data_IF_664256161137
#
_entry.id   IF_664256161137
#
_cell.length_a   1.000
_cell.length_b   1.000
_cell.length_c   1.000
_cell.angle_alpha   90.00
_cell.angle_beta   90.00
_cell.angle_gamma   90.00
#
_symmetry.space_group_name_H-M   'P 1'
#
loop_
_entity.id
_entity.type
_entity.pdbx_description
1 polymer ?
#
# COMPACT_ATOMS: atom_id res chain seq x y z
N UNK A 1 35.70 0.07 -28.38
CA UNK A 1 35.23 1.35 -29.10
C UNK A 1 35.89 1.13 -30.94
N UNK A 2 36.76 0.77 -31.20
CA UNK A 2 37.12 0.18 -32.69
C UNK A 2 36.11 -0.23 -32.77
N UNK A 3 36.04 -1.61 -32.22
CA UNK A 3 35.11 -2.18 -33.41
C UNK A 3 33.65 -1.91 -33.20
N UNK A 4 32.95 -0.98 -32.82
CA UNK A 4 31.72 -0.27 -32.46
C UNK A 4 31.51 0.85 -33.79
N UNK A 5 32.75 1.71 -33.83
CA UNK A 5 32.77 2.71 -34.51
C UNK A 5 33.05 1.88 -36.32
N UNK A 6 34.00 1.08 -36.05
CA UNK A 6 33.92 0.34 -37.67
C UNK A 6 32.38 -0.46 -37.87
N UNK A 7 31.86 -1.44 -36.94
CA UNK A 7 30.43 -1.65 -37.84
C UNK A 7 29.62 -0.25 -38.35
N UNK A 8 29.34 1.09 -37.26
CA UNK A 8 28.78 2.00 -37.52
C UNK A 8 28.93 2.74 -38.74
N UNK A 9 30.02 2.96 -39.64
CA UNK A 9 30.83 3.36 -40.35
C UNK A 9 30.18 2.54 -41.77
N UNK A 10 30.60 1.18 -41.30
CA UNK A 10 29.68 0.12 -42.51
C UNK A 10 28.47 0.44 -42.82
N UNK A 11 27.94 0.46 -41.39
CA UNK A 11 26.36 0.75 -41.69
C UNK A 11 26.06 1.74 -42.04
N UNK A 12 26.49 3.02 -41.42
CA UNK A 12 26.09 4.19 -42.73
C UNK A 12 26.56 4.45 -44.04
N UNK A 13 27.78 3.40 -44.61
CA UNK A 13 28.12 3.27 -45.56
C UNK A 13 26.98 2.47 -46.85
N UNK A 14 26.30 1.65 -46.15
CA UNK A 14 25.46 0.57 -46.95
C UNK A 14 23.93 1.66 -46.74
N UNK A 15 23.63 2.63 -45.38
CA UNK A 15 22.39 3.08 -45.70
C UNK A 15 22.34 4.48 -46.44
N UNK A 16 23.59 5.12 -46.73
CA UNK A 16 23.87 6.40 -47.72
C UNK A 16 23.92 6.07 -49.18
N UNK A 17 24.61 4.41 -49.36
CA UNK A 17 24.92 4.01 -51.15
C UNK A 17 26.07 4.84 -51.53
N UNK A 18 25.63 5.51 -52.50
CA UNK A 18 26.79 6.13 -53.44
C UNK A 18 26.90 7.45 -52.65
N UNK A 19 26.14 7.81 -51.71
CA UNK A 19 25.94 9.31 -50.78
C UNK A 19 26.68 9.38 -49.89
N UNK A 20 27.60 10.43 -49.81
CA UNK A 20 28.77 10.70 -48.92
C UNK A 20 27.74 10.66 -47.83
N UNK A 21 28.88 10.38 -46.63
CA UNK A 21 27.94 9.57 -45.11
C UNK A 21 28.56 11.45 -44.69
N UNK A 22 27.18 12.10 -44.02
CA UNK A 22 27.41 13.12 -43.35
C UNK A 22 28.05 13.41 -41.97
N UNK A 23 28.93 14.77 -42.26
CA UNK A 23 29.69 14.57 -40.53
C UNK A 23 28.75 14.29 -39.69
N UNK A 24 29.51 13.81 -38.90
CA UNK A 24 28.74 13.60 -37.19
C UNK A 24 30.24 13.45 -36.42
N UNK A 25 29.91 14.06 -34.95
CA UNK A 25 30.85 14.15 -33.58
C UNK A 25 31.34 12.59 -33.42
N UNK A 26 32.41 12.41 -33.02
CA UNK A 26 33.10 11.26 -32.95
C UNK A 26 33.05 11.29 -31.27
N UNK A 27 31.73 11.18 -30.95
CA UNK A 27 32.20 11.26 -29.10
C UNK A 27 31.86 9.35 -28.85
N UNK A 28 32.08 8.82 -27.62
CA UNK A 28 31.47 7.80 -26.85
C UNK A 28 29.99 7.59 -26.81
N UNK A 29 29.43 8.31 -26.46
CA UNK A 29 28.02 8.64 -26.97
C UNK A 29 27.19 8.48 -28.12
N UNK A 30 27.48 9.61 -29.20
CA UNK A 30 27.40 9.62 -30.76
C UNK A 30 27.53 7.88 -30.84
N UNK A 31 28.62 7.17 -30.91
CA UNK A 31 28.93 6.31 -31.08
C UNK A 31 28.09 5.17 -30.46
N UNK A 32 27.92 5.14 -29.37
CA UNK A 32 26.92 4.08 -28.71
C UNK A 32 25.43 4.55 -29.23
N UNK A 33 24.94 5.06 -29.13
CA UNK A 33 23.67 5.67 -29.83
C UNK A 33 23.53 4.48 -31.58
N UNK A 34 24.60 5.34 -32.24
CA UNK A 34 24.69 4.91 -33.84
C UNK A 34 24.77 3.72 -33.75
N UNK A 35 25.58 3.03 -33.07
CA UNK A 35 25.74 1.64 -32.69
C UNK A 35 24.49 0.63 -31.92
N UNK A 36 23.47 1.10 -31.67
CA UNK A 36 22.65 0.55 -31.06
C UNK A 36 21.69 0.49 -32.49
N UNK A 37 21.45 2.33 -33.41
CA UNK A 37 20.86 2.69 -33.94
C UNK A 37 21.16 1.36 -35.51
N UNK A 38 22.17 1.23 -35.60
CA UNK A 38 22.55 -0.06 -36.23
C UNK A 38 22.24 -1.40 -36.72
N UNK A 39 22.47 -1.77 -34.86
CA UNK A 39 21.91 -2.91 -34.64
C UNK A 39 20.39 -3.28 -35.13
N UNK A 40 19.88 -2.10 -34.61
CA UNK A 40 17.81 -2.29 -34.45
C UNK A 40 17.56 -2.40 -36.34
N UNK A 41 18.41 -1.11 -36.52
CA UNK A 41 17.66 -1.29 -38.45
C UNK A 41 18.32 -2.48 -39.23
N UNK A 42 19.36 -3.06 -38.58
CA UNK A 42 20.74 -4.56 -39.62
C UNK A 42 18.97 -5.74 -38.82
N UNK A 43 18.85 -5.53 -37.91
CA UNK A 43 17.55 -6.98 -37.42
C UNK A 43 16.03 -6.96 -38.34
N UNK A 44 15.69 -5.22 -38.24
CA UNK A 44 14.25 -5.31 -38.83
C UNK A 44 14.49 -4.78 -40.13
N UNK A 45 15.64 -4.66 -41.11
CA UNK A 45 15.63 -5.17 -42.90
C UNK A 45 16.34 -6.77 -42.88
N UNK A 46 16.95 -7.21 -41.77
CA UNK A 46 16.97 -8.92 -41.95
C UNK A 46 15.35 -9.76 -42.15
N UNK A 47 14.77 -9.02 -41.13
CA UNK A 47 13.51 -9.77 -41.18
C UNK A 47 12.47 -9.49 -42.52
N UNK A 48 12.64 -8.16 -42.88
CA UNK A 48 11.63 -7.52 -43.88
C UNK A 48 12.44 -8.26 -45.09
N UNK A 49 13.42 -8.74 -45.28
CA UNK A 49 14.06 -9.68 -46.42
C UNK A 49 13.69 -11.17 -46.07
N UNK A 50 13.73 -11.76 -45.50
CA UNK A 50 13.18 -12.75 -45.49
C UNK A 50 11.60 -13.05 -45.64
N UNK A 51 10.82 -11.79 -44.95
CA UNK A 51 9.28 -12.06 -45.85
C UNK A 51 9.09 -11.71 -47.21
N UNK A 52 10.44 -10.44 -47.34
CA UNK A 52 10.39 -10.67 -48.88
C UNK A 52 10.55 -11.49 -50.09
N UNK A 53 11.67 -12.25 -49.61
CA UNK A 53 12.06 -13.96 -50.11
C UNK A 53 11.22 -14.87 -50.10
N UNK A 54 9.91 -14.90 -48.67
CA UNK A 54 9.11 -15.78 -48.56
C UNK A 54 7.52 -15.83 -49.68
N UNK A 55 7.64 -14.27 -49.59
CA UNK A 55 6.43 -13.93 -50.51
C UNK A 55 6.96 -14.10 -51.69
N UNK A 56 8.18 -13.88 -52.11
CA UNK A 56 8.55 -14.28 -53.89
C UNK A 56 8.32 -15.62 -53.78
N UNK A 57 9.16 -16.32 -52.95
CA UNK A 57 8.95 -18.28 -53.44
C UNK A 57 7.46 -18.32 -53.72
N UNK A 58 6.68 -17.45 -52.82
CA UNK A 58 5.20 -18.19 -52.55
C UNK A 58 4.70 -17.82 -53.94
N UNK A 59 4.65 -16.44 -54.42
CA UNK A 59 4.52 -15.90 -55.77
C UNK A 59 4.54 -16.80 -57.24
N UNK A 60 6.12 -16.99 -56.80
CA UNK A 60 6.21 -18.14 -58.56
C UNK A 60 5.98 -19.78 -58.00
N UNK A 61 5.46 -20.48 -56.74
CA UNK A 61 4.80 -21.51 -56.82
C UNK A 61 3.15 -21.45 -57.03
N UNK A 62 2.46 -20.60 -56.60
CA UNK A 62 1.53 -20.10 -57.29
C UNK A 62 1.31 -19.88 -59.11
N UNK A 63 2.42 -19.70 -59.41
CA UNK A 63 2.75 -18.88 -60.68
C UNK A 63 2.59 -20.14 -61.33
N UNK A 64 3.89 -21.24 -60.79
CA UNK A 64 3.91 -22.36 -61.17
C UNK A 64 2.69 -23.77 -61.17
N UNK A 65 1.94 -23.00 -60.70
CA UNK A 65 0.25 -24.35 -60.28
C UNK A 65 -0.30 -23.34 -61.02
N UNK A 66 -0.27 -22.26 -61.17
CA UNK A 66 -1.59 -21.71 -62.43
C UNK A 66 -1.20 -22.16 -63.92
N UNK A 67 -0.01 -21.96 -63.82
CA UNK A 67 0.56 -22.76 -65.39
C UNK A 67 0.37 -24.31 -65.56
N UNK A 68 0.07 -24.57 -64.13
CA UNK A 68 0.35 -26.10 -64.03
C UNK A 68 -1.63 -26.32 -64.33
N UNK A 69 -2.08 -25.57 -63.82
CA UNK A 69 -3.35 -26.22 -64.19
C UNK A 69 -4.29 -25.52 -65.50
N UNK A 70 -3.20 -24.63 -65.90
CA UNK A 70 -3.66 -23.97 -67.22
C UNK A 70 -3.50 -24.91 -68.65
N UNK A 71 -1.84 -25.88 -68.37
CA UNK A 71 -1.80 -27.17 -69.01
C UNK A 71 -2.42 -28.23 -68.75
N UNK A 72 -3.14 -28.52 -67.60
CA UNK A 72 -4.38 -29.87 -67.72
C UNK A 72 -5.33 -29.05 -68.21
N UNK A 73 -5.84 -28.01 -68.24
CA UNK A 73 -7.07 -27.13 -68.75
C UNK A 73 -6.81 -27.61 -70.10
N UNK A 74 -5.88 -27.00 -70.81
CA UNK A 74 -5.74 -27.03 -72.11
C UNK A 74 -5.70 -28.31 -73.32
N UNK A 75 -4.85 -29.74 -72.32
CA UNK A 75 -4.47 -30.71 -73.12
C UNK A 75 -5.77 -31.69 -72.06
N UNK A 76 -6.19 -31.44 -71.01
CA UNK A 76 -7.16 -32.58 -70.18
C UNK A 76 -8.73 -32.41 -70.79
N UNK A 77 -9.01 -31.25 -71.15
CA UNK A 77 -10.82 -30.82 -71.13
C UNK A 77 -10.40 -30.72 -73.32
N UNK A 78 -8.94 -30.50 -73.83
CA UNK A 78 -9.27 -30.29 -75.43
C UNK A 78 -9.92 -28.65 -75.40
N UNK A 79 -9.65 -28.28 -73.88
CA UNK A 79 -9.83 -26.06 -74.63
C UNK A 79 -8.74 -25.61 -74.96
N UNK A 80 -8.06 -26.25 -76.11
CA UNK A 80 -6.88 -25.65 -76.77
C UNK A 80 -8.03 -24.46 -77.65
N UNK A 81 -7.16 -23.39 -78.12
CA UNK A 81 -8.10 -22.53 -79.09
C UNK A 81 -7.26 -22.67 -80.43
N UNK A 82 -7.12 -23.72 -80.37
CA UNK A 82 -6.57 -24.63 -81.37
C UNK A 82 -7.69 -25.97 -81.95
N UNK A 83 -8.59 -26.79 -81.12
CA UNK A 83 -9.50 -27.41 -81.02
C UNK A 83 -10.86 -26.38 -81.09
N UNK A 84 -11.21 -25.14 -80.98
CA UNK A 84 -12.39 -24.37 -81.55
C UNK A 84 -12.89 -24.63 -82.59
N UNK A 85 -13.89 -24.27 -82.95
CA UNK A 85 -14.62 -24.21 -84.14
C UNK A 85 -14.63 -23.00 -85.04
N UNK A 86 -14.40 -22.79 -85.89
CA UNK A 86 -14.15 -21.11 -86.66
C UNK A 86 -15.06 -20.24 -86.29
N UNK A 87 -16.74 -20.85 -86.43
CA UNK A 87 -18.01 -20.05 -85.43
C UNK A 87 -17.73 -19.15 -83.85
N UNK A 88 -17.05 -20.38 -83.29
CA UNK A 88 -17.03 -20.04 -82.09
C UNK A 88 -15.70 -19.32 -81.15
N UNK A 89 -14.72 -19.51 -82.10
CA UNK A 89 -13.45 -18.48 -82.28
C UNK A 89 -14.11 -16.81 -82.56
N UNK A 90 -14.90 -16.62 -83.45
CA UNK A 90 -15.07 -15.44 -84.04
C UNK A 90 -16.09 -15.45 -83.10
N UNK A 91 -16.85 -15.94 -82.60
CA UNK A 91 -17.18 -14.99 -81.40
C UNK A 91 -17.30 -14.77 -80.27
N UNK A 92 -16.11 -15.59 -79.74
CA UNK A 92 -15.43 -15.49 -78.63
C UNK A 92 -14.13 -14.11 -78.58
N UNK A 93 -14.10 -13.92 -80.07
CA UNK A 93 -12.66 -12.69 -80.66
C UNK A 93 -13.76 -11.31 -80.59
N UNK A 94 -15.42 -11.43 -81.06
CA UNK A 94 -16.38 -10.46 -80.84
C UNK A 94 -16.77 -9.87 -79.71
N UNK A 95 -16.78 -11.40 -78.60
CA UNK A 95 -16.76 -10.85 -77.16
C UNK A 95 -15.70 -10.09 -76.87
N UNK A 96 -14.67 -10.62 -76.51
CA UNK A 96 -13.25 -9.86 -76.11
C UNK A 96 -13.39 -8.44 -76.84
N UNK A 97 -13.92 -8.02 -78.11
CA UNK A 97 -13.47 -6.57 -78.77
C UNK A 97 -14.55 -6.14 -78.02
N UNK A 98 -15.94 -6.11 -77.82
CA UNK A 98 -17.09 -5.69 -77.18
C UNK A 98 -16.54 -5.26 -75.70
N UNK A 99 -15.93 -6.47 -74.58
CA UNK A 99 -15.56 -5.96 -73.53
C UNK A 99 -14.41 -5.05 -73.51
N UNK A 100 -13.49 -4.86 -74.77
CA UNK A 100 -12.22 -3.91 -74.72
C UNK A 100 -13.12 -2.69 -74.86
N UNK A 101 -14.22 -2.77 -75.79
CA UNK A 101 -14.77 -1.16 -76.31
C UNK A 101 -15.64 -1.07 -74.88
N UNK A 102 -16.40 -1.87 -74.11
CA UNK A 102 -16.98 -1.61 -73.01
C UNK A 102 -16.03 -1.04 -71.75
N UNK A 103 -14.83 -1.10 -72.30
CA UNK A 103 -13.97 -0.79 -70.83
C UNK A 103 -13.70 -1.80 -69.68
N UNK A 104 -14.25 -2.96 -69.67
CA UNK A 104 -15.30 -3.72 -68.62
C UNK A 104 -13.89 -4.16 -68.21
N UNK A 105 -14.18 -3.64 -66.36
CA UNK A 105 -12.70 -4.01 -65.85
C UNK A 105 -12.06 -5.64 -65.88
N UNK A 106 -10.59 -5.47 -65.84
CA UNK A 106 -10.01 -6.64 -65.61
C UNK A 106 -10.09 -7.44 -64.84
N UNK A 107 -11.00 -8.39 -64.60
CA UNK A 107 -11.42 -9.70 -63.77
C UNK A 107 -10.49 -9.95 -62.29
N UNK A 108 -9.06 -9.91 -63.32
CA UNK A 108 -7.98 -9.90 -62.09
C UNK A 108 -7.85 -8.99 -60.87
N UNK A 109 -7.91 -7.77 -61.37
CA UNK A 109 -7.95 -6.39 -60.72
C UNK A 109 -9.11 -6.40 -59.47
N UNK A 110 -10.17 -6.77 -60.14
CA UNK A 110 -11.34 -6.78 -59.71
C UNK A 110 -11.80 -7.91 -58.32
N UNK A 111 -10.92 -8.89 -58.33
CA UNK A 111 -10.73 -9.85 -57.58
C UNK A 111 -9.76 -9.24 -56.17
N UNK A 112 -8.54 -8.79 -56.62
CA UNK A 112 -7.20 -8.67 -55.79
C UNK A 112 -7.84 -7.43 -54.60
N UNK A 113 -8.52 -5.95 -55.39
CA UNK A 113 -8.65 -5.41 -54.73
C UNK A 113 -9.58 -5.08 -53.65
N UNK A 114 -11.10 -5.66 -53.21
CA UNK A 114 -11.67 -6.19 -52.15
C UNK A 114 -10.54 -7.13 -51.03
N UNK A 115 -9.54 -8.27 -51.59
CA UNK A 115 -9.15 -8.97 -50.86
C UNK A 115 -7.75 -8.53 -49.91
N UNK A 116 -7.08 -7.43 -50.82
CA UNK A 116 -6.49 -6.18 -50.40
C UNK A 116 -6.93 -5.34 -49.47
N UNK A 117 -8.67 -5.35 -49.97
CA UNK A 117 -9.08 -4.34 -48.93
C UNK A 117 -9.49 -5.10 -47.55
N UNK A 118 -10.17 -6.15 -47.41
CA UNK A 118 -9.88 -7.02 -46.56
C UNK A 118 -8.92 -7.19 -45.77
N UNK A 119 -7.87 -7.64 -46.32
CA UNK A 119 -6.42 -7.88 -45.34
C UNK A 119 -6.23 -6.69 -45.02
N UNK A 120 -6.30 -5.46 -45.47
CA UNK A 120 -5.56 -4.43 -44.31
C UNK A 120 -6.78 -4.13 -43.75
N UNK A 121 -8.24 -4.39 -43.63
CA UNK A 121 -9.12 -3.84 -42.64
C UNK A 121 -8.70 -4.75 -41.34
N UNK A 122 -8.78 -6.42 -41.79
CA UNK A 122 -8.20 -7.30 -40.61
C UNK A 122 -6.66 -6.32 -39.97
N UNK A 123 -6.28 -6.59 -40.84
CA UNK A 123 -4.86 -5.92 -40.29
C UNK A 123 -4.97 -4.73 -38.99
N UNK A 124 -5.57 -3.61 -39.50
CA UNK A 124 -6.08 -2.49 -38.98
C UNK A 124 -6.43 -2.99 -37.58
N UNK A 125 -7.72 -3.84 -37.50
CA UNK A 125 -8.30 -4.28 -36.63
C UNK A 125 -7.74 -5.05 -35.49
N UNK A 126 -6.80 -5.70 -36.09
CA UNK A 126 -5.78 -6.52 -35.24
C UNK A 126 -5.06 -5.55 -34.29
N UNK A 127 -4.32 -4.79 -35.03
CA UNK A 127 -3.50 -3.65 -34.65
C UNK A 127 -4.32 -2.52 -33.35
N UNK A 128 -5.56 -2.54 -33.46
CA UNK A 128 -6.13 -1.78 -32.71
C UNK A 128 -6.84 -2.47 -31.20
N UNK A 129 -6.88 -3.67 -31.79
CA UNK A 129 -6.91 -5.01 -30.76
C UNK A 129 -5.30 -5.20 -29.65
N UNK A 130 -4.63 -4.77 -30.44
CA UNK A 130 -3.28 -5.30 -29.82
C UNK A 130 -2.98 -3.96 -28.99
N UNK A 131 -3.30 -2.75 -29.25
CA UNK A 131 -2.96 -1.98 -28.26
C UNK A 131 -3.72 -1.51 -27.53
N UNK A 132 -4.82 -2.10 -27.76
CA UNK A 132 -5.49 -1.86 -26.53
C UNK A 132 -4.90 -3.11 -25.61
N UNK A 133 -4.90 -4.40 -25.76
CA UNK A 133 -4.66 -5.28 -24.55
C UNK A 133 -2.54 -4.51 -23.96
N UNK A 134 -1.77 -3.91 -24.70
CA UNK A 134 -0.81 -3.49 -24.51
C UNK A 134 -1.20 -2.49 -23.46
N UNK A 135 -2.43 -1.70 -23.24
CA UNK A 135 -2.59 -0.37 -22.21
C UNK A 135 -2.93 -1.09 -21.26
N UNK A 136 -3.97 -2.23 -21.28
CA UNK A 136 -4.39 -2.98 -20.01
C UNK A 136 -3.36 -4.06 -19.62
N UNK A 137 -2.52 -4.88 -20.12
CA UNK A 137 -1.17 -5.24 -19.63
C UNK A 137 0.19 -3.67 -18.55
N UNK A 138 0.07 -2.88 -18.98
CA UNK A 138 0.70 -1.72 -18.35
C UNK A 138 0.12 -1.36 -17.36
N UNK A 139 -1.58 -1.03 -17.29
CA UNK A 139 -2.14 -0.89 -16.07
C UNK A 139 -2.19 -1.85 -14.90
N UNK A 140 -2.52 -3.16 -15.77
CA UNK A 140 -2.25 -4.08 -14.94
C UNK A 140 -1.16 -4.60 -13.98
N UNK A 141 0.29 -4.20 -14.90
CA UNK A 141 1.41 -4.20 -14.07
C UNK A 141 1.30 -2.81 -13.35
N UNK A 142 1.05 -1.97 -12.85
CA UNK A 142 0.61 -0.89 -12.56
C UNK A 142 0.19 -1.00 -10.90
N UNK A 143 -1.19 -1.87 -11.46
CA UNK A 143 -1.93 -2.34 -10.28
C UNK A 143 -1.26 -3.44 -9.25
N UNK A 144 -0.12 -4.23 -9.99
CA UNK A 144 0.59 -5.28 -9.21
C UNK A 144 1.58 -4.79 -8.29
N UNK A 145 2.02 -3.80 -8.95
CA UNK A 145 3.06 -3.15 -8.39
C UNK A 145 2.33 -2.35 -7.29
N UNK A 146 1.51 -1.35 -7.36
CA UNK A 146 1.19 -0.86 -6.03
C UNK A 146 0.39 -1.84 -4.90
N UNK A 147 -0.13 -2.93 -5.15
CA UNK A 147 -0.66 -3.96 -4.58
C UNK A 147 0.92 -4.73 -3.97
N UNK A 148 1.91 -4.95 -3.89
CA UNK A 148 2.88 -5.61 -3.59
C UNK A 148 4.02 -4.19 -2.70
N UNK A 149 3.59 -3.10 -3.03
CA UNK A 149 4.66 -2.15 -1.94
C UNK A 149 2.95 -2.31 -1.03
N UNK A 150 1.54 -2.42 -1.41
CA UNK A 150 0.55 -2.04 0.44
C UNK A 150 1.09 -3.45 1.12
N UNK A 151 1.43 -4.58 0.64
CA UNK A 151 1.37 -6.11 1.00
C UNK A 151 2.45 -6.29 2.01
N UNK A 152 3.78 -5.43 1.00
CA UNK A 152 4.98 -5.19 2.12
C UNK A 152 4.91 -4.19 3.17
N UNK A 153 4.25 -3.32 3.24
CA UNK A 153 4.02 -2.22 4.36
C UNK A 153 2.99 -3.49 5.39
N UNK A 154 1.58 -3.65 5.16
CA UNK A 154 1.15 -4.39 6.03
C UNK A 154 1.38 -5.74 6.45
N UNK A 155 2.76 -6.32 6.09
CA UNK A 155 4.00 -7.26 6.70
C UNK A 155 4.77 -6.75 7.80
N UNK A 156 5.07 -5.66 7.23
CA UNK A 156 5.85 -4.59 8.51
C UNK A 156 4.70 -4.16 9.68
N UNK A 157 3.80 -3.93 9.36
CA UNK A 157 2.65 -3.28 10.26
C UNK A 157 2.20 -4.37 11.13
N UNK A 158 1.85 -5.74 10.37
CA UNK A 158 1.73 -7.10 11.47
C UNK A 158 3.01 -7.62 12.35
N UNK A 159 4.05 -7.51 11.91
CA UNK A 159 5.85 -7.30 12.42
C UNK A 159 5.58 -6.71 13.70
N UNK A 160 5.28 -5.41 13.39
CA UNK A 160 5.24 -4.34 14.48
C UNK A 160 4.56 -4.75 15.47
N UNK A 161 3.26 -4.87 15.02
CA UNK A 161 1.99 -5.42 16.04
C UNK A 161 2.49 -6.81 16.88
N UNK A 162 3.00 -7.94 16.16
CA UNK A 162 3.39 -8.89 16.98
C UNK A 162 4.36 -8.68 17.96
N UNK A 163 5.01 -8.01 17.41
CA UNK A 163 6.86 -7.08 19.17
C UNK A 163 5.70 -6.53 19.60
N UNK A 164 5.06 -5.21 19.57
CA UNK A 164 4.10 -4.64 20.65
C UNK A 164 3.31 -5.67 21.49
N UNK A 165 2.81 -6.27 20.88
CA UNK A 165 1.58 -7.67 21.48
C UNK A 165 2.43 -8.72 22.22
N UNK A 166 3.51 -9.11 22.10
CA UNK A 166 4.59 -9.91 22.73
C UNK A 166 5.08 -8.93 24.39
N UNK A 167 5.34 -7.95 24.09
CA UNK A 167 6.04 -6.54 25.04
C UNK A 167 5.01 -6.90 25.97
N UNK A 168 3.89 -6.31 25.63
CA UNK A 168 2.36 -6.41 26.60
C UNK A 168 2.00 -7.34 27.19
N UNK A 169 2.34 -8.27 26.52
CA UNK A 169 1.64 -10.08 27.17
C UNK A 169 2.65 -10.15 28.32
N UNK A 170 3.65 -9.66 28.23
CA UNK A 170 4.82 -10.22 29.06
C UNK A 170 5.20 -8.96 30.29
N UNK A 171 4.43 -7.52 30.15
CA UNK A 171 4.27 -6.94 30.97
C UNK A 171 2.87 -7.32 31.98
N UNK A 172 2.13 -7.61 31.24
CA UNK A 172 0.83 -7.75 31.44
C UNK A 172 0.59 -9.12 32.66
N UNK A 173 1.45 -9.93 32.52
CA UNK A 173 1.82 -11.29 33.06
C UNK A 173 3.27 -11.05 34.61
N UNK A 174 3.54 -10.04 34.14
CA UNK A 174 3.91 -9.11 35.19
C UNK A 174 3.32 -8.70 36.34
N UNK A 175 2.34 -7.82 35.94
CA UNK A 175 1.65 -7.25 36.51
C UNK A 175 0.90 -8.06 37.19
N UNK A 176 0.00 -9.53 36.70
CA UNK A 176 -0.24 -10.31 37.55
C UNK A 176 0.18 -11.59 38.44
N UNK A 177 1.69 -11.28 38.54
CA UNK A 177 2.45 -11.96 39.55
C UNK A 177 2.57 -10.83 40.47
N UNK A 178 2.84 -9.81 40.29
CA UNK A 178 2.55 -8.57 41.27
C UNK A 178 1.77 -8.51 42.17
N UNK A 179 0.56 -8.25 41.28
CA UNK A 179 -0.96 -8.46 41.93
C UNK A 179 -1.13 -9.73 42.96
N UNK A 180 -0.65 -10.98 42.52
CA UNK A 180 -0.71 -12.21 43.23
C UNK A 180 -0.01 -11.97 44.82
N UNK A 181 1.40 -11.40 44.70
CA UNK A 181 2.36 -11.25 45.31
C UNK A 181 1.77 -10.30 46.69
N UNK A 182 1.42 -8.96 45.96
CA UNK A 182 0.47 -7.94 46.88
C UNK A 182 -0.79 -8.49 47.57
N UNK A 183 -1.23 -9.19 46.82
CA UNK A 183 -2.63 -9.78 47.43
C UNK A 183 -2.57 -11.00 48.59
N UNK A 184 -1.47 -11.97 48.68
CA UNK A 184 -1.01 -12.81 49.53
C UNK A 184 -0.39 -11.88 50.43
N UNK A 185 0.38 -10.73 50.40
CA UNK A 185 0.99 -10.30 51.54
C UNK A 185 0.07 -9.54 52.13
N UNK A 186 -0.91 -8.80 51.68
CA UNK A 186 -2.35 -8.28 52.57
C UNK A 186 -3.23 -9.25 53.37
N UNK A 187 -3.11 -10.84 52.93
CA UNK A 187 -3.71 -11.90 53.78
C UNK A 187 -3.11 -11.60 54.81
N UNK A 188 -1.67 -12.30 54.77
CA UNK A 188 -0.09 -12.70 55.50
C UNK A 188 -0.16 -11.25 56.75
N UNK A 189 -0.34 -9.94 56.25
CA UNK A 189 -0.53 -8.64 56.96
C UNK A 189 -2.20 -8.70 58.23
N UNK A 190 -2.98 -9.46 57.16
CA UNK A 190 -3.92 -9.15 57.57
C UNK A 190 -4.15 -10.44 58.91
N UNK A 191 -3.60 -11.47 59.00
CA UNK A 191 -3.71 -12.27 59.52
C UNK A 191 -2.73 -12.16 61.33
N UNK A 192 -1.87 -11.51 60.48
CA UNK A 192 -0.45 -10.77 61.88
C UNK A 192 -1.07 -9.82 62.77
N UNK A 193 -1.92 -9.22 61.91
CA UNK A 193 -3.09 -8.03 62.80
C UNK A 193 -3.90 -8.06 63.87
N UNK A 194 -4.64 -9.28 62.88
CA UNK A 194 -5.52 -10.75 64.21
C UNK A 194 -4.92 -10.95 65.30
N UNK A 195 -3.48 -11.47 65.10
CA UNK A 195 -2.89 -12.24 65.91
C UNK A 195 -2.82 -11.44 66.97
N UNK A 196 -1.95 -9.99 66.64
CA UNK A 196 -1.87 -9.24 67.15
C UNK A 196 -2.96 -8.22 68.47
N UNK A 197 -3.75 -7.85 67.43
CA UNK A 197 -4.73 -7.44 68.36
C UNK A 197 -5.66 -8.87 69.24
N UNK A 198 -5.68 -9.95 68.74
CA UNK A 198 -5.82 -11.09 70.15
C UNK A 198 -4.36 -11.25 70.85
N UNK A 199 -3.59 -11.07 71.14
CA UNK A 199 -2.72 -10.60 72.07
C UNK A 199 -2.98 -9.52 73.04
N UNK A 200 -3.08 -8.73 72.05
CA UNK A 200 -3.31 -7.01 72.94
C UNK A 200 -4.97 -7.55 73.94
N UNK A 201 -5.80 -7.99 73.10
CA UNK A 201 -7.24 -8.63 74.28
C UNK A 201 -6.88 -9.28 75.14
N UNK A 202 -6.09 -10.50 75.02
CA UNK A 202 -5.30 -11.37 76.11
C UNK A 202 -4.57 -10.59 77.54
N UNK A 203 -3.80 -9.78 77.17
CA UNK A 203 -3.15 -9.09 78.14
C UNK A 203 -4.36 -7.95 78.70
N UNK A 204 -5.77 -7.78 78.91
CA UNK A 204 -6.18 -7.26 79.14
C UNK A 204 -5.87 -5.57 78.50
N UNK A 205 -5.45 -5.31 77.45
CA UNK A 205 -4.88 -3.60 77.16
C UNK A 205 -6.06 -2.97 77.22
N UNK A 206 -6.53 -1.87 77.90
CA UNK A 206 -7.72 -1.02 77.72
C UNK A 206 -7.69 -0.46 76.54
N UNK A 207 -8.14 0.06 75.33
CA UNK A 207 -8.64 0.89 74.34
C UNK A 207 -8.08 2.18 74.76
N UNK A 208 -8.28 2.49 75.63
CA UNK A 208 -8.10 4.36 75.90
C UNK A 208 -6.67 4.27 76.21
N UNK A 209 -5.77 3.46 76.13
CA UNK A 209 -4.31 3.47 75.83
C UNK A 209 -3.65 3.33 74.42
N UNK A 210 -4.66 3.47 73.69
CA UNK A 210 -4.14 3.28 72.33
C UNK A 210 -3.64 4.44 71.85
N UNK A 211 -2.52 4.41 70.83
CA UNK A 211 -1.84 5.67 69.91
C UNK A 211 -2.59 6.75 69.93
N UNK A 212 -3.84 6.15 68.99
CA UNK A 212 -4.69 6.92 68.63
C UNK A 212 -5.53 7.95 69.68
N UNK A 213 -6.20 7.46 70.67
CA UNK A 213 -6.99 7.59 72.04
C UNK A 213 -5.89 8.64 72.78
N UNK A 214 -4.64 8.19 73.11
CA UNK A 214 -3.96 9.14 73.36
C UNK A 214 -3.39 10.41 72.60
N UNK A 215 -3.47 10.37 71.50
CA UNK A 215 -3.25 11.68 70.49
C UNK A 215 -4.96 12.30 70.66
N UNK A 216 -5.96 11.62 70.36
CA UNK A 216 -6.72 12.38 70.74
C UNK A 216 -7.35 13.41 72.08
N UNK A 217 -6.87 12.86 73.38
CA UNK A 217 -6.20 13.23 74.03
C UNK A 217 -5.56 14.47 74.36
N UNK A 218 -4.79 13.99 73.92
CA UNK A 218 -3.74 15.11 73.92
C UNK A 218 -4.34 16.61 72.92
N UNK A 219 -4.92 16.12 72.04
CA UNK A 219 -5.65 17.19 71.23
C UNK A 219 -6.71 18.14 71.90
N UNK A 220 -7.51 16.96 72.89
CA UNK A 220 -8.09 18.07 73.46
C UNK A 220 -7.92 18.88 74.85
N UNK A 221 -6.36 18.38 75.14
CA UNK A 221 -5.64 18.84 76.55
C UNK A 221 -4.91 19.69 75.92
N UNK A 222 -4.61 19.72 74.40
CA UNK A 222 -4.06 21.51 73.94
C UNK A 222 -4.43 22.65 74.34
N UNK A 223 -6.06 22.80 74.04
CA UNK A 223 -6.80 23.72 74.25
C UNK A 223 -7.34 24.19 75.69
N UNK A 224 -7.52 23.18 76.51
CA UNK A 224 -7.82 23.10 77.72
C UNK A 224 -6.69 23.30 78.61
N UNK A 225 -5.28 23.74 77.96
CA UNK A 225 -4.09 23.79 78.51
C UNK A 225 -3.94 25.52 78.27
N UNK A 226 -4.53 25.93 76.92
CA UNK A 226 -4.27 27.38 76.85
C UNK A 226 -5.84 27.95 77.67
N UNK A 227 -6.79 27.34 78.33
CA UNK A 227 -7.49 27.74 78.97
C UNK A 227 -7.15 27.62 80.57
N UNK A 228 -6.42 27.08 80.84
CA UNK A 228 -5.88 27.23 82.61
C UNK A 228 -4.52 28.31 82.30
N UNK A 229 -4.26 28.85 81.56
CA UNK A 229 -3.02 29.87 81.58
C UNK A 229 -3.87 31.23 81.72
N UNK A 230 -4.81 31.56 81.37
CA UNK A 230 -5.81 32.71 82.18
C UNK A 230 -5.83 33.13 83.61
N UNK A 231 -4.50 34.22 84.14
CA UNK A 231 -4.54 35.26 85.00
C UNK A 231 -5.31 35.16 86.36
N UNK A 232 -3.92 35.27 87.32
CA UNK A 232 -4.57 34.88 88.76
C UNK A 232 -5.13 36.56 89.27
N UNK A 233 -5.50 37.15 88.08
CA UNK A 233 -6.44 38.30 89.23
C UNK A 233 -7.85 38.31 88.77
N UNK A 234 -8.59 37.41 87.97
CA UNK A 234 -9.74 37.19 88.50
C UNK A 234 -10.57 36.46 89.08
N UNK A 235 -9.66 35.88 89.51
CA UNK A 235 -10.17 34.54 91.04
C UNK A 235 -10.13 35.52 92.22
N UNK A 236 -9.07 36.54 92.32
CA UNK A 236 -9.19 37.61 93.68
C UNK A 236 -10.46 38.18 93.80
N UNK A 237 -10.85 38.55 91.80
CA UNK A 237 -12.00 39.36 92.02
C UNK A 237 -13.47 38.42 92.46
N UNK A 238 -13.60 37.39 92.16
CA UNK A 238 -14.66 36.50 92.50
C UNK A 238 -14.02 35.99 94.14
N UNK A 239 -13.03 36.11 94.84
CA UNK A 239 -13.17 35.85 96.22
C UNK A 239 -13.53 37.42 96.90
N UNK A 240 -13.03 38.37 96.60
CA UNK A 240 -13.68 39.82 97.14
C UNK A 240 -15.28 39.79 97.05
N UNK A 241 -15.78 39.72 96.03
CA UNK A 241 -17.17 39.48 95.76
C UNK A 241 -17.79 38.81 96.77
N UNK A 242 -17.23 37.40 96.70
CA UNK A 242 -18.13 36.33 97.93
C UNK A 242 -17.81 36.63 99.28
N UNK A 243 -16.71 37.69 99.86
CA UNK A 243 -16.65 38.16 100.89
C UNK A 243 -17.77 39.57 101.33
N UNK A 244 -17.72 40.34 100.21
CA UNK A 244 -18.92 41.13 100.44
C UNK A 244 -19.93 40.90 100.86
N UNK A 245 -20.60 39.26 99.53
CA UNK A 245 -21.93 38.96 100.23
C UNK A 245 -22.49 38.30 101.38
N UNK A 246 -20.97 37.97 101.84
CA UNK A 246 -20.90 37.51 103.21
C UNK A 246 -21.09 37.97 104.25
N UNK A 247 -20.32 39.55 104.72
CA UNK A 247 -20.34 40.59 105.04
C UNK A 247 -21.67 41.30 105.13
N UNK A 248 -22.48 41.42 104.08
CA UNK A 248 -23.92 41.69 103.69
C UNK A 248 -24.68 40.08 104.52
N UNK A 249 -24.92 38.97 104.69
CA UNK A 249 -25.27 37.98 105.42
C UNK A 249 -24.64 38.75 106.83
N UNK A 250 -23.80 38.36 107.40
CA UNK A 250 -23.31 38.43 108.94
C UNK A 250 -23.92 40.00 109.45
N UNK A 251 -23.81 40.94 108.89
CA UNK A 251 -24.45 42.14 109.41
C UNK A 251 -25.79 42.20 109.09
N UNK A 252 -26.76 41.12 108.29
CA UNK A 252 -28.50 41.06 108.63
C UNK A 252 -28.22 40.12 110.20
N UNK A 253 -27.51 39.35 110.31
CA UNK A 253 -27.73 38.48 111.19
C UNK A 253 -27.25 38.77 112.51
N UNK A 254 -26.43 39.71 112.78
CA UNK A 254 -26.37 41.10 113.77
C UNK A 254 -27.83 41.66 114.38
N UNK A 255 -28.01 42.37 112.79
CA UNK A 255 -29.78 42.81 113.46
C UNK A 255 -31.27 41.73 114.00
N UNK A 256 -30.45 40.80 113.60
CA UNK A 256 -31.45 39.80 114.07
C UNK A 256 -31.61 39.48 115.44
N UNK A 257 -30.66 39.77 116.35
CA UNK A 257 -30.26 38.96 117.68
C UNK A 257 -30.20 40.16 118.62
N UNK A 258 -30.79 41.41 118.16
CA UNK A 258 -31.66 42.43 119.43
C UNK A 258 -32.51 42.64 119.60
N UNK A 259 -33.68 41.45 119.89
CA UNK A 259 -34.96 42.36 120.77
C UNK A 259 -35.90 41.09 121.04
N UNK A 260 -35.67 40.99 122.75
CA UNK A 260 -36.64 40.26 123.72
C UNK A 260 -36.91 39.00 123.62
#
# INVERSE_FOLDING_TARGET
MCEKIQKVNSWLGAVFGDQPVPHFEVNTRTVDVLYQLARSSEARCGEAALLTEDLKQKASEYQSEGAHYRDVLLQGLGLSCASLSKPADDYLSALVDTAMVLGVRDTSLGSFMPAMNHLTNSLLEEEKSNRRLERELVALRNRLGATMVLRSSLQEDINKTVTSQSVESAKAEERMLNMDFVTAKAKELSSRRERAEAQLVSRNMDKSLTHQAIVQLSEVITPARQRSSASPSLAKVKIEEAKRELAVISSQLETNMDFK
#
